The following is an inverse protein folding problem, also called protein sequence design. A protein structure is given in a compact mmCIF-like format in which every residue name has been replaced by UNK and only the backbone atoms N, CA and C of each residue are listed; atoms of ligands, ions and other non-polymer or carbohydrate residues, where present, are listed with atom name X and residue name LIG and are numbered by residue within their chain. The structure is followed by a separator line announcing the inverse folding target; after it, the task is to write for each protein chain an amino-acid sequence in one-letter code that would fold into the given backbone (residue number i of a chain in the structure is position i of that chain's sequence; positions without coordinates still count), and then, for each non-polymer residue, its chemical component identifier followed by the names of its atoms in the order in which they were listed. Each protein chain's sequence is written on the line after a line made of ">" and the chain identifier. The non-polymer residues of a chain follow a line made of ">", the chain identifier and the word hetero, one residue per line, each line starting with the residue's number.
data_IF_910779469805
#
_entry.id   IF_910779469805
#
_cell.length_a   1.000
_cell.length_b   1.000
_cell.length_c   1.000
_cell.angle_alpha   90.00
_cell.angle_beta   90.00
_cell.angle_gamma   90.00
#
_symmetry.space_group_name_H-M   'P 1'
#
loop_
_entity.id
_entity.type
_entity.pdbx_description
1 polymer ?
#
# COMPACT_ATOMS: atom_id res chain seq x y z
N UNK A 1 -8.36 -4.51 -16.21
CA UNK A 1 -8.09 -2.87 -15.00
C UNK A 1 -8.18 -1.73 -15.80
N UNK A 2 -8.21 -0.69 -15.19
CA UNK A 2 -8.42 0.94 -15.97
C UNK A 2 -6.94 0.99 -15.97
N UNK A 3 -6.00 0.54 -15.10
CA UNK A 3 -4.59 0.79 -15.68
C UNK A 3 -4.02 -0.23 -15.67
N UNK A 4 -2.76 0.03 -15.98
CA UNK A 4 -1.79 -1.11 -16.56
C UNK A 4 -1.19 -2.11 -15.19
N UNK A 5 -1.06 -3.85 -15.13
CA UNK A 5 -0.99 -4.03 -13.95
C UNK A 5 0.34 -3.62 -13.79
N UNK A 6 1.37 -3.41 -15.49
CA UNK A 6 3.24 -3.55 -15.24
C UNK A 6 3.59 -4.52 -15.16
N UNK A 7 4.75 -4.66 -14.80
CA UNK A 7 5.92 -5.89 -14.69
C UNK A 7 5.80 -5.73 -12.83
N UNK A 8 6.53 -7.12 -12.82
CA UNK A 8 6.85 -7.78 -11.24
C UNK A 8 7.16 -6.62 -10.64
N UNK A 9 6.87 -6.40 -9.15
CA UNK A 9 7.16 -5.76 -8.23
C UNK A 9 9.14 -6.29 -7.57
N UNK A 10 9.86 -6.23 -8.50
CA UNK A 10 11.14 -7.06 -8.04
C UNK A 10 12.01 -5.79 -7.54
N UNK A 11 11.63 -4.81 -7.65
CA UNK A 11 12.76 -3.30 -6.58
C UNK A 11 12.03 -3.70 -5.22
N UNK A 12 10.84 -3.70 -5.09
CA UNK A 12 10.55 -3.57 -3.35
C UNK A 12 9.89 -5.33 -3.05
N UNK A 13 10.23 -6.20 -3.86
CA UNK A 13 9.97 -7.79 -3.61
C UNK A 13 10.06 -8.70 -2.06
N UNK A 14 11.51 -7.87 -1.00
CA UNK A 14 11.86 -8.32 0.02
C UNK A 14 10.71 -7.97 0.97
N UNK A 15 9.89 -6.56 0.74
CA UNK A 15 9.28 -5.60 1.30
C UNK A 15 7.64 -6.36 1.38
N UNK A 16 7.53 -7.60 -0.04
CA UNK A 16 6.09 -8.01 0.36
C UNK A 16 5.84 -9.56 0.49
N UNK A 17 4.91 -9.93 0.97
CA UNK A 17 4.45 -11.74 0.91
C UNK A 17 3.66 -11.56 0.07
N UNK A 18 3.87 -12.92 -1.03
CA UNK A 18 3.16 -13.01 -2.01
C UNK A 18 3.79 -12.07 -3.50
N UNK A 19 3.10 -11.81 -4.27
CA UNK A 19 3.20 -11.33 -5.94
C UNK A 19 2.45 -10.18 -5.63
N UNK A 20 3.29 -9.08 -6.01
CA UNK A 20 2.99 -7.80 -6.47
C UNK A 20 3.36 -7.21 -8.10
N UNK A 21 2.65 -5.71 -8.10
CA UNK A 21 3.29 -5.56 -9.69
C UNK A 21 2.99 -4.22 -9.75
N UNK A 22 4.12 -3.08 -9.87
CA UNK A 22 4.09 -1.94 -9.64
C UNK A 22 4.29 -0.93 -11.29
N UNK A 23 3.28 -0.06 -11.44
CA UNK A 23 3.31 0.34 -12.62
C UNK A 23 3.40 2.09 -11.96
N UNK A 24 3.96 3.06 -12.68
CA UNK A 24 4.39 4.56 -12.47
C UNK A 24 3.38 5.09 -13.52
N UNK A 25 2.37 5.89 -13.37
CA UNK A 25 1.52 6.29 -13.93
C UNK A 25 2.17 7.99 -14.50
N UNK A 26 2.26 8.41 -13.12
CA UNK A 26 2.90 9.97 -13.20
C UNK A 26 4.29 10.33 -12.88
N UNK A 27 4.93 11.05 -12.93
CA UNK A 27 6.27 11.14 -12.57
C UNK A 27 6.25 12.90 -12.53
N UNK A 28 5.63 13.79 -12.87
CA UNK A 28 5.35 14.68 -12.70
C UNK A 28 5.32 15.38 -11.39
N UNK A 29 4.67 16.25 -11.13
CA UNK A 29 4.76 17.36 -9.69
C UNK A 29 4.73 16.37 -8.33
N UNK A 30 3.33 15.41 -9.01
CA UNK A 30 2.95 14.24 -7.71
C UNK A 30 3.24 13.05 -8.52
N UNK A 31 4.41 12.21 -8.05
CA UNK A 31 4.36 11.07 -8.74
C UNK A 31 3.01 10.22 -8.26
N UNK A 32 2.64 9.43 -9.03
CA UNK A 32 1.58 8.24 -8.45
C UNK A 32 2.06 6.91 -9.00
N UNK A 33 1.69 5.74 -8.36
CA UNK A 33 1.75 4.57 -9.15
C UNK A 33 0.34 3.57 -8.89
N UNK A 34 0.32 2.52 -9.82
CA UNK A 34 -0.66 1.71 -9.54
C UNK A 34 -0.26 0.35 -9.22
N UNK A 35 -0.60 -0.13 -7.51
CA UNK A 35 0.35 -1.31 -7.40
C UNK A 35 -0.36 -2.21 -7.75
N UNK A 36 -0.39 -3.38 -7.73
CA UNK A 36 -1.66 -4.71 -8.04
C UNK A 36 -1.31 -5.43 -7.06
N UNK A 37 -1.65 -6.20 -6.31
CA UNK A 37 -1.56 -7.57 -5.72
C UNK A 37 -2.00 -8.55 -5.97
N UNK A 38 -1.31 -10.07 -5.84
CA UNK A 38 -2.72 -11.13 -5.71
C UNK A 38 -3.17 -11.21 -4.68
N UNK A 39 -3.83 -12.30 -4.70
CA UNK A 39 -4.81 -12.16 -3.49
C UNK A 39 -3.79 -13.01 -2.28
N UNK A 40 -3.93 -12.27 -1.15
CA UNK A 40 -3.38 -13.03 0.30
C UNK A 40 -1.87 -11.86 0.02
N UNK A 41 -1.10 -11.52 -0.94
CA UNK A 41 -0.04 -10.41 -0.69
C UNK A 41 -0.43 -9.53 -0.08
N UNK A 42 0.57 -8.88 0.77
CA UNK A 42 0.77 -7.45 1.60
C UNK A 42 2.33 -6.90 1.82
N UNK A 43 2.32 -6.17 1.63
CA UNK A 43 3.52 -5.26 2.14
C UNK A 43 3.82 -5.14 3.74
N UNK A 44 5.09 -5.91 3.86
CA UNK A 44 5.80 -5.63 5.65
C UNK A 44 5.40 -4.16 6.19
N UNK A 45 4.93 -3.98 7.61
CA UNK A 45 5.17 -2.97 8.50
C UNK A 45 6.18 -2.30 7.78
N UNK A 46 5.11 -0.45 7.86
CA UNK A 46 6.11 0.36 7.51
C UNK A 46 5.83 2.02 7.68
N UNK A 47 7.11 2.64 7.44
CA UNK A 47 6.46 4.74 8.03
C UNK A 47 6.52 5.18 6.84
N UNK A 48 6.16 6.28 6.93
CA UNK A 48 6.33 6.97 6.48
C UNK A 48 7.17 8.62 6.89
N UNK A 49 8.25 8.90 7.24
CA UNK A 49 8.99 9.49 8.10
C UNK A 49 8.97 11.20 7.83
N UNK A 50 8.23 12.30 8.15
CA UNK A 50 8.57 13.83 7.98
C UNK A 50 8.16 14.52 9.22
N UNK A 51 9.24 15.37 9.02
CA UNK A 51 8.92 16.76 10.03
C UNK A 51 7.87 17.51 9.72
N UNK A 52 7.61 17.40 8.43
CA UNK A 52 6.31 18.44 7.87
C UNK A 52 5.71 17.91 6.44
N UNK A 53 4.13 17.58 6.05
CA UNK A 53 3.68 17.54 5.09
C UNK A 53 4.04 15.56 5.14
N UNK A 54 4.34 15.15 3.88
CA UNK A 54 4.52 13.50 3.50
C UNK A 54 2.94 12.98 4.08
N UNK A 55 3.60 11.73 3.73
CA UNK A 55 2.25 10.63 4.13
C UNK A 55 2.19 10.17 2.46
N UNK A 56 1.04 9.34 2.60
CA UNK A 56 0.58 8.96 1.19
C UNK A 56 -0.72 8.62 1.13
N UNK A 57 -1.58 9.17 0.17
CA UNK A 57 -2.77 8.85 -0.63
C UNK A 57 -3.19 7.23 -0.91
N UNK A 58 -3.70 6.42 -0.77
CA UNK A 58 -4.47 5.43 -1.38
C UNK A 58 -5.87 5.60 -2.50
N UNK A 59 -6.26 4.90 -3.29
CA UNK A 59 -7.55 5.15 -3.93
C UNK A 59 -7.91 3.63 -4.29
N UNK A 60 -8.52 2.84 -4.19
CA UNK A 60 -8.78 1.53 -4.62
C UNK A 60 -9.32 1.60 -6.44
N UNK A 61 -8.54 0.88 -6.81
CA UNK A 61 -8.87 1.09 -8.47
C UNK A 61 -9.59 -0.41 -8.58
N UNK A 62 -9.15 -1.65 -7.81
CA UNK A 62 -9.51 -3.13 -8.72
C UNK A 62 -9.58 -4.05 -7.35
N UNK A 63 -10.62 -4.70 -7.43
CA UNK A 63 -10.42 -5.63 -6.48
C UNK A 63 -10.62 -5.40 -4.75
N UNK A 64 -10.59 -6.54 -3.76
CA UNK A 64 -10.55 -5.43 -2.12
C UNK A 64 -9.48 -6.33 -1.91
N UNK A 65 -9.23 -5.16 -0.40
CA UNK A 65 -8.06 -5.21 0.27
C UNK A 65 -7.68 -4.32 1.66
N UNK A 66 -6.69 -3.98 1.79
CA UNK A 66 -6.94 -4.22 3.46
C UNK A 66 -5.45 -2.77 3.56
N UNK A 67 -6.41 -2.02 4.56
CA UNK A 67 -5.00 -0.60 5.01
C UNK A 67 -5.07 -0.97 6.77
N UNK A 68 -4.44 -1.42 7.63
CA UNK A 68 -4.08 -1.07 8.96
C UNK A 68 -3.13 -0.45 9.27
N UNK A 69 -3.38 0.50 10.31
CA UNK A 69 -1.87 1.46 11.13
C UNK A 69 -2.23 0.61 11.95
N UNK A 70 -0.80 0.68 13.20
CA UNK A 70 -0.75 -0.28 14.38
C UNK A 70 -1.80 0.34 15.72
N UNK A 71 -2.23 -1.04 16.09
CA UNK A 71 -2.89 -0.67 17.23
C UNK A 71 -4.45 -0.37 16.85
N UNK A 72 -4.84 -0.02 15.47
CA UNK A 72 -6.32 -0.07 15.35
C UNK A 72 -6.96 -1.37 13.90
N UNK A 73 -8.16 -1.11 14.05
CA UNK A 73 -8.59 -1.95 13.28
C UNK A 73 -8.38 -2.14 11.67
N UNK A 74 -8.35 -2.98 11.08
CA UNK A 74 -7.89 -3.22 9.46
C UNK A 74 -9.12 -2.47 8.64
N UNK A 75 -8.75 -1.69 8.02
CA UNK A 75 -9.91 -0.92 6.94
C UNK A 75 -10.86 -1.25 5.62
N UNK A 76 -11.21 -1.71 5.27
CA UNK A 76 -11.40 -2.18 4.02
C UNK A 76 -10.93 -1.17 2.61
N UNK A 77 -10.53 -1.57 1.75
CA UNK A 77 -10.47 -0.88 0.50
C UNK A 77 -11.25 -1.53 -0.69
N UNK A 78 -12.40 -0.83 -1.32
CA UNK A 78 -12.95 -1.17 -2.56
C UNK A 78 -12.69 0.12 -3.33
N UNK A 79 -13.21 -0.40 -4.79
CA UNK A 79 -13.45 0.67 -5.84
C UNK A 79 -13.55 1.79 -5.71
N UNK A 80 -13.36 2.67 -5.08
CA UNK A 80 -13.50 4.29 -4.72
C UNK A 80 -13.23 4.39 -3.72
N UNK A 81 -12.54 3.79 -3.07
CA UNK A 81 -12.28 3.75 -1.09
C UNK A 81 -10.97 4.64 -1.44
N UNK A 82 -10.78 5.71 -0.70
CA UNK A 82 -10.00 6.87 -0.30
C UNK A 82 -9.20 6.86 0.75
N UNK A 83 -7.97 6.54 0.84
CA UNK A 83 -7.66 6.31 2.58
C UNK A 83 -6.25 7.49 2.62
N UNK A 84 -6.14 8.34 3.34
CA UNK A 84 -4.91 9.05 3.30
C UNK A 84 -4.29 8.71 4.47
N UNK A 85 -2.96 8.56 4.42
CA UNK A 85 -1.91 7.63 5.52
C UNK A 85 -1.12 8.86 6.21
N UNK A 86 -1.20 9.66 7.01
CA UNK A 86 -0.42 10.18 7.45
C UNK A 86 0.70 9.62 7.73
N UNK A 87 1.62 11.14 7.79
CA UNK A 87 2.92 10.82 7.51
C UNK A 87 3.29 10.34 9.54
N UNK A 88 4.55 9.66 9.76
CA UNK A 88 5.25 9.06 10.83
C UNK A 88 3.98 7.85 11.70
N UNK A 89 2.95 7.65 10.77
CA UNK A 89 2.25 5.91 10.98
C UNK A 89 2.50 4.78 10.73
N UNK A 90 2.95 4.48 11.78
CA UNK A 90 3.41 2.35 11.27
C UNK A 90 2.38 1.78 10.41
N UNK A 91 2.17 1.67 9.52
CA UNK A 91 1.14 0.88 8.84
C UNK A 91 1.21 -0.31 7.73
N UNK A 92 0.34 -1.01 6.86
CA UNK A 92 0.71 -1.77 6.00
C UNK A 92 -0.54 -1.98 5.03
N UNK A 93 -0.22 -2.41 3.79
CA UNK A 93 -1.89 -2.63 3.09
C UNK A 93 -1.66 -3.85 2.39
N UNK A 94 -2.72 -4.20 1.75
CA UNK A 94 -2.37 -5.56 0.93
C UNK A 94 -3.61 -6.01 0.15
N UNK A 95 -3.97 -7.18 -0.29
CA UNK A 95 -4.87 -8.09 -1.08
C UNK A 95 -5.30 -8.73 -0.11
N UNK A 96 -7.10 -8.81 -0.03
CA UNK A 96 -7.71 -9.76 1.00
C UNK A 96 -7.31 -11.15 0.56
N UNK A 97 -7.05 -12.06 1.68
CA UNK A 97 -7.53 -13.47 1.06
C UNK A 97 -7.69 -13.98 -0.71
N UNK A 98 -8.33 -13.61 -0.84
CA UNK A 98 -9.84 -14.04 -2.02
C UNK A 98 -9.69 -13.63 -3.27
N UNK A 99 -9.23 -12.31 -3.09
CA UNK A 99 -9.11 -10.92 -4.11
C UNK A 99 -7.77 -10.70 -4.81
N UNK A 100 -7.37 -10.14 -5.68
CA UNK A 100 -6.91 -9.39 -6.41
C UNK A 100 -7.32 -8.06 -5.59
N UNK A 101 -5.85 -7.31 -5.50
CA UNK A 101 -6.44 -5.91 -5.39
C UNK A 101 -5.41 -4.57 -6.26
N UNK A 102 -6.03 -3.89 -6.13
CA UNK A 102 -5.21 -2.99 -7.04
C UNK A 102 -5.22 -1.30 -6.39
N UNK A 103 -4.74 -0.54 -6.40
CA UNK A 103 -5.09 0.81 -5.08
C UNK A 103 -3.76 1.81 -6.15
N UNK A 104 -4.21 3.19 -6.36
CA UNK A 104 -3.20 4.17 -6.67
C UNK A 104 -2.84 4.50 -5.27
N UNK A 105 -1.41 4.65 -5.39
CA UNK A 105 -0.77 5.27 -4.25
C UNK A 105 0.06 6.54 -4.81
N UNK A 106 -0.18 7.89 -3.89
CA UNK A 106 0.02 9.14 -4.11
C UNK A 106 0.99 9.30 -3.26
N UNK A 107 2.43 10.08 -3.86
CA UNK A 107 3.21 10.53 -2.86
C UNK A 107 3.05 12.11 -2.28
N UNK A 108 3.04 12.06 -1.21
CA UNK A 108 2.41 13.30 -1.13
C UNK A 108 4.02 14.62 -0.35
N UNK A 109 4.30 15.29 -0.83
CA UNK A 109 5.56 16.58 -0.68
C UNK A 109 5.35 16.34 0.61
N UNK A 110 6.77 16.79 1.28
CA UNK A 110 7.09 16.69 2.54
C UNK A 110 8.50 16.93 3.00
N UNK A 111 8.93 17.62 4.01
CA UNK A 111 10.30 17.93 4.41
C UNK A 111 10.96 16.73 5.15
N UNK A 112 12.30 16.54 5.35
CA UNK A 112 13.35 15.61 6.09
C UNK A 112 12.30 14.00 5.71
N UNK A 113 11.66 13.45 4.68
CA UNK A 113 10.85 12.68 4.23
C UNK A 113 11.99 11.06 4.38
N UNK A 114 11.77 10.15 4.57
CA UNK A 114 12.51 8.79 4.52
C UNK A 114 11.64 8.02 4.70
N UNK A 115 11.86 6.35 4.52
CA UNK A 115 11.04 5.66 4.03
C UNK A 115 11.21 4.45 5.26
N UNK A 116 10.77 4.06 6.34
CA UNK A 116 11.37 2.59 7.18
C UNK A 116 10.96 1.70 6.94
N UNK A 117 11.05 0.38 6.09
CA UNK A 117 10.31 -1.05 6.25
C UNK A 117 10.78 -1.68 7.61
N UNK A 118 10.18 -1.98 7.63
CA UNK A 118 9.77 -2.67 8.95
C UNK A 118 9.69 -3.99 9.48
N UNK A 119 8.84 -5.11 9.97
CA UNK A 119 8.49 -6.39 10.41
C UNK A 119 7.31 -6.82 9.26
N UNK A 120 7.26 -7.84 8.69
CA UNK A 120 6.80 -8.75 7.81
C UNK A 120 4.83 -8.73 8.50
N UNK A 121 3.93 -8.54 7.93
CA UNK A 121 2.33 -8.83 8.08
C UNK A 121 2.55 -10.37 8.72
N UNK A 122 2.50 -10.98 10.03
CA UNK A 122 2.41 -12.11 10.32
C UNK A 122 1.32 -12.79 9.83
N UNK A 123 1.10 -13.85 9.09
CA UNK A 123 -0.01 -14.81 9.07
C UNK A 123 -1.38 -14.83 10.09
N UNK A 124 -1.18 -14.72 11.02
CA UNK A 124 -1.58 -14.82 11.98
C UNK A 124 -2.27 -13.53 12.33
N UNK A 125 -1.40 -12.68 12.28
CA UNK A 125 -2.41 -11.25 12.19
C UNK A 125 -3.04 -11.21 11.36
N UNK A 126 -2.95 -11.82 9.84
CA UNK A 126 -3.48 -11.04 8.37
C UNK A 126 -4.65 -12.09 8.21
N UNK A 127 -4.59 -13.31 9.40
CA UNK A 127 -5.68 -14.24 8.94
C UNK A 127 -7.11 -13.52 9.99
N UNK A 128 -6.93 -12.99 10.99
CA UNK A 128 -7.86 -12.27 12.15
C UNK A 128 -8.49 -11.45 10.98
N UNK A 129 -8.33 -10.58 10.24
CA UNK A 129 -9.22 -10.22 9.36
C UNK A 129 -10.52 -10.77 8.60
N UNK A 130 -11.51 -9.73 8.58
CA UNK A 130 -12.75 -10.70 7.98
C UNK A 130 -13.11 -9.96 6.72
#
# INVERSE_FOLDING_TARGET
>A
MIFPIGEPNTAYAKYFKGNSYLTQISDSQIPFFNVTFEPGCRNNWHTHHATKGDGQMLVGVAGRGWYQEEGKPAQEILPGTVIHIPANVKHWHGAAKDSWFAHLAFEIPGENTSNEWQEAVSDEEYNKIK
#
